data_IF_505268210879
#
_entry.id   IF_505268210879
#
_cell.length_a   1.000
_cell.length_b   1.000
_cell.length_c   1.000
_cell.angle_alpha   90.00
_cell.angle_beta   90.00
_cell.angle_gamma   90.00
#
_symmetry.space_group_name_H-M   'P 1'
#
loop_
_entity.id
_entity.type
_entity.pdbx_description
1 polymer ?
#
# COMPACT_ATOMS: atom_id res chain seq x y z
N UNK A 1 -4.98 4.84 2.11
CA UNK A 1 -5.85 3.95 1.23
C UNK A 1 -6.30 3.90 -0.08
N UNK A 2 -7.41 5.79 0.53
CA UNK A 2 -8.06 6.08 -0.64
C UNK A 2 -7.32 6.24 -2.20
N UNK A 3 -6.33 6.92 -1.83
CA UNK A 3 -5.08 7.43 -3.04
C UNK A 3 -4.36 5.83 -3.23
N UNK A 4 -4.45 5.25 -2.57
CA UNK A 4 -3.77 3.68 -3.08
C UNK A 4 -4.67 3.28 -3.87
N UNK A 5 -6.23 2.70 -3.24
CA UNK A 5 -6.83 2.04 -4.07
C UNK A 5 -7.59 3.14 -5.42
N UNK A 6 -7.14 4.49 -5.87
CA UNK A 6 -7.31 4.91 -6.79
C UNK A 6 -5.82 4.68 -7.73
N UNK A 7 -4.86 4.66 -7.47
CA UNK A 7 -3.61 3.99 -8.07
C UNK A 7 -3.51 2.91 -8.20
N UNK A 8 -4.15 1.81 -7.63
CA UNK A 8 -4.09 0.41 -8.30
C UNK A 8 -5.33 -0.25 -9.11
N UNK A 9 -6.57 0.29 -8.48
CA UNK A 9 -7.46 -0.15 -9.25
C UNK A 9 -7.55 -1.56 -9.36
N UNK A 10 -7.40 -2.41 -8.41
CA UNK A 10 -7.12 -3.48 -8.05
C UNK A 10 -8.01 -3.98 -6.87
N UNK A 11 -7.89 -5.38 -6.76
CA UNK A 11 -8.42 -5.79 -4.98
C UNK A 11 -6.95 -5.49 -4.04
N UNK A 12 -7.40 -5.31 -2.92
CA UNK A 12 -6.62 -4.41 -1.79
C UNK A 12 -7.14 -5.60 -0.52
N UNK A 13 -6.23 -6.09 0.01
CA UNK A 13 -6.60 -7.14 1.32
C UNK A 13 -5.86 -5.91 2.44
N UNK A 14 -6.47 -5.35 2.97
CA UNK A 14 -5.85 -4.89 4.85
C UNK A 14 -6.15 -5.57 5.98
N UNK A 15 -4.85 -5.93 6.39
CA UNK A 15 -5.16 -5.72 8.32
C UNK A 15 -4.98 -4.66 8.74
N UNK A 16 -5.84 -4.37 10.06
CA UNK A 16 -5.75 -3.40 11.19
C UNK A 16 -5.72 -4.24 12.45
N UNK A 17 -4.88 -4.05 13.14
CA UNK A 17 -4.75 -4.03 14.11
C UNK A 17 -5.53 -3.61 15.03
N UNK A 18 -6.75 -3.92 16.24
CA UNK A 18 -7.12 -2.72 17.10
C UNK A 18 -6.69 -3.53 18.57
N UNK A 19 -7.18 -2.35 19.64
CA UNK A 19 -6.61 -2.39 20.85
C UNK A 19 -7.71 -1.60 21.65
N UNK A 20 -7.98 -1.62 23.11
CA UNK A 20 -9.46 -1.00 23.88
C UNK A 20 -9.36 0.64 23.59
N UNK A 21 -8.99 0.54 22.61
CA UNK A 21 -8.58 2.14 22.53
C UNK A 21 -8.59 2.74 20.99
N UNK A 22 -8.38 1.83 20.05
CA UNK A 22 -8.11 1.88 18.81
C UNK A 22 -9.81 2.16 18.34
N UNK A 23 -11.02 2.10 19.32
CA UNK A 23 -12.62 1.99 18.36
C UNK A 23 -12.98 3.22 17.66
N UNK A 24 -12.42 4.63 18.25
CA UNK A 24 -12.51 5.65 17.81
C UNK A 24 -11.68 5.71 15.97
N UNK A 25 -10.51 5.32 16.06
CA UNK A 25 -9.57 4.88 15.02
C UNK A 25 -10.78 4.11 13.70
N UNK A 26 -11.45 3.05 14.76
CA UNK A 26 -11.99 1.95 13.83
C UNK A 26 -13.43 3.17 13.00
N UNK A 27 -14.17 3.64 13.92
CA UNK A 27 -15.05 3.95 13.66
C UNK A 27 -14.76 5.12 12.52
N UNK A 28 -13.80 6.06 13.10
CA UNK A 28 -13.62 6.96 11.29
C UNK A 28 -13.05 6.45 10.22
N UNK A 29 -12.19 4.83 10.33
CA UNK A 29 -11.62 4.70 9.14
C UNK A 29 -12.96 3.68 8.59
N UNK A 30 -14.28 3.38 9.41
CA UNK A 30 -15.60 2.77 8.85
C UNK A 30 -16.10 3.77 7.85
N UNK A 31 -16.14 4.80 8.19
CA UNK A 31 -17.24 6.06 7.79
C UNK A 31 -15.90 6.50 6.95
N UNK A 32 -14.80 6.29 6.55
CA UNK A 32 -14.10 6.37 5.27
C UNK A 32 -13.79 5.76 4.11
N UNK A 33 -14.22 4.68 4.81
CA UNK A 33 -14.15 3.44 3.89
C UNK A 33 -15.58 3.22 3.17
N UNK A 34 -16.53 3.90 4.11
CA UNK A 34 -18.14 4.18 3.61
C UNK A 34 -18.13 5.36 2.26
N UNK A 35 -17.39 6.26 2.80
CA UNK A 35 -17.65 7.18 1.71
C UNK A 35 -17.35 7.62 0.46
N UNK A 36 -15.72 6.65 0.49
CA UNK A 36 -15.16 7.01 -1.11
C UNK A 36 -15.63 5.19 -1.60
N UNK A 37 -16.02 5.44 -2.80
CA UNK A 37 -16.34 4.54 -4.05
C UNK A 37 -15.34 3.13 -3.73
N UNK A 38 -14.57 3.54 -4.21
CA UNK A 38 -13.23 3.25 -4.43
C UNK A 38 -12.60 2.01 -3.23
N UNK A 39 -13.00 2.73 -2.09
CA UNK A 39 -12.85 1.83 -0.59
C UNK A 39 -13.33 0.34 -0.87
N UNK A 40 -14.69 1.05 -1.22
CA UNK A 40 -16.13 -0.44 -0.82
C UNK A 40 -15.30 -1.73 -1.72
N UNK A 41 -14.89 -0.56 -3.23
CA UNK A 41 -14.95 -1.55 -4.73
C UNK A 41 -14.00 -2.47 -4.49
N UNK A 42 -12.42 -1.91 -3.76
CA UNK A 42 -11.13 -2.54 -4.20
C UNK A 42 -10.73 -2.71 -2.72
N UNK A 43 -11.20 -2.78 -1.66
CA UNK A 43 -10.07 -2.90 -0.09
C UNK A 43 -11.26 -3.69 0.17
N UNK A 44 -10.88 -5.14 1.50
CA UNK A 44 -11.05 -5.83 2.10
C UNK A 44 -10.16 -5.47 2.92
N UNK A 45 -10.93 -5.31 4.73
CA UNK A 45 -10.58 -4.89 5.57
C UNK A 45 -10.69 -5.92 6.61
N UNK A 46 -9.42 -6.97 7.44
CA UNK A 46 -9.67 -7.93 8.29
C UNK A 46 -8.89 -7.24 9.99
N UNK A 47 -9.77 -6.97 10.67
CA UNK A 47 -10.05 -6.96 11.69
C UNK A 47 -9.02 -7.94 12.72
N UNK A 48 -8.10 -7.33 13.43
CA UNK A 48 -7.13 -8.48 14.27
C UNK A 48 -7.07 -7.78 15.47
N UNK A 49 -7.59 -8.78 16.90
CA UNK A 49 -7.01 -8.54 18.04
C UNK A 49 -6.99 -9.00 18.84
N UNK A 50 -6.03 -8.65 20.07
CA UNK A 50 -5.94 -9.66 20.89
C UNK A 50 -7.04 -10.66 21.74
N UNK A 51 -6.81 -12.06 22.17
CA UNK A 51 -8.01 -12.52 22.12
C UNK A 51 -8.14 -12.42 23.94
N UNK A 52 -7.21 -12.25 24.74
CA UNK A 52 -7.52 -11.34 25.61
C UNK A 52 -8.53 -9.88 25.63
N UNK A 53 -8.94 -9.70 24.45
CA UNK A 53 -9.06 -8.50 24.65
C UNK A 53 -10.94 -8.62 24.24
N UNK A 54 -11.80 -7.79 24.81
CA UNK A 54 -13.38 -7.94 24.35
C UNK A 54 -13.68 -8.04 22.73
N UNK A 55 -14.11 -8.48 22.36
CA UNK A 55 -14.83 -8.52 21.09
C UNK A 55 -15.16 -7.39 20.10
N UNK A 56 -14.24 -6.70 19.48
CA UNK A 56 -14.35 -5.56 18.69
C UNK A 56 -15.63 -5.92 17.98
N UNK A 57 -16.08 -6.24 17.13
CA UNK A 57 -16.69 -7.29 16.49
C UNK A 57 -18.34 -7.31 17.12
N UNK A 58 -18.49 -7.61 18.23
CA UNK A 58 -19.78 -7.32 19.10
C UNK A 58 -20.54 -6.13 18.64
N UNK A 59 -22.21 -6.51 18.70
CA UNK A 59 -22.83 -5.31 18.25
C UNK A 59 -23.38 -4.69 19.68
N UNK A 60 -23.51 -5.03 20.34
CA UNK A 60 -23.21 -4.59 21.82
C UNK A 60 -21.97 -3.71 22.15
N UNK A 61 -20.89 -3.91 21.88
CA UNK A 61 -19.88 -3.25 22.00
C UNK A 61 -19.68 -2.08 21.18
N UNK A 62 -20.07 -1.90 19.45
CA UNK A 62 -20.50 -1.21 18.46
C UNK A 62 -21.32 0.08 18.82
N UNK A 63 -22.42 -0.38 19.51
CA UNK A 63 -23.60 0.43 19.91
C UNK A 63 -23.27 1.35 21.01
N UNK A 64 -22.11 1.17 21.84
CA UNK A 64 -22.07 1.74 23.25
C UNK A 64 -20.80 3.16 22.89
N UNK A 65 -20.08 2.19 21.78
CA UNK A 65 -18.87 3.21 21.18
C UNK A 65 -19.15 3.52 19.64
N UNK A 66 -20.29 4.24 19.64
CA UNK A 66 -20.52 4.75 18.55
C UNK A 66 -20.26 6.52 19.17
N UNK A 67 -18.75 6.70 18.70
CA UNK A 67 -18.23 7.97 18.41
C UNK A 67 -19.50 9.17 17.19
N UNK A 68 -19.65 10.05 17.87
CA UNK A 68 -20.42 11.44 17.19
C UNK A 68 -19.55 11.57 16.56
N UNK A 69 -19.41 11.18 15.43
CA UNK A 69 -18.24 12.08 14.06
C UNK A 69 -19.18 12.97 13.37
N UNK A 70 -18.46 14.53 14.05
CA UNK A 70 -19.50 15.33 13.93
C UNK A 70 -19.67 15.39 12.40
N UNK A 71 -20.84 16.63 12.17
CA UNK A 71 -21.20 16.92 10.90
C UNK A 71 -19.94 17.43 9.97
N UNK A 72 -18.87 17.28 10.56
CA UNK A 72 -17.57 18.16 9.68
C UNK A 72 -16.66 17.40 9.20
N UNK A 73 -17.11 15.98 9.42
CA UNK A 73 -16.11 15.07 8.82
C UNK A 73 -16.27 15.22 7.08
N UNK A 74 -15.74 16.19 5.93
CA UNK A 74 -15.50 15.73 4.83
C UNK A 74 -15.00 14.06 4.22
N UNK A 75 -15.48 13.30 3.23
CA UNK A 75 -14.67 12.60 2.77
C UNK A 75 -13.15 12.45 3.07
N UNK A 76 -12.73 14.20 2.80
CA UNK A 76 -11.14 14.36 2.37
C UNK A 76 -10.67 15.04 3.82
N UNK A 77 -10.98 15.14 5.01
CA UNK A 77 -10.82 15.69 6.17
C UNK A 77 -11.29 14.88 7.39
N UNK A 78 -10.46 13.50 7.29
CA UNK A 78 -10.66 13.28 8.92
C UNK A 78 -9.56 14.39 9.86
N UNK A 79 -9.57 15.07 10.86
CA UNK A 79 -8.87 16.27 11.46
C UNK A 79 -8.18 15.15 12.22
N UNK A 80 -6.83 14.96 11.07
CA UNK A 80 -6.01 14.09 11.92
C UNK A 80 -5.07 14.63 13.61
N UNK A 81 -5.55 15.46 13.44
CA UNK A 81 -4.78 16.50 14.71
C UNK A 81 -5.58 16.16 16.29
N UNK A 82 -6.24 15.03 16.16
CA UNK A 82 -6.81 15.10 17.19
C UNK A 82 -6.95 12.98 17.78
N UNK A 83 -7.01 12.40 16.47
CA UNK A 83 -6.39 10.80 17.07
C UNK A 83 -4.97 11.08 17.66
N UNK A 84 -5.13 11.27 19.06
CA UNK A 84 -3.35 11.55 19.64
C UNK A 84 -2.78 9.58 19.25
N UNK A 85 -1.72 10.63 19.23
CA UNK A 85 -0.47 9.14 18.73
C UNK A 85 -1.06 8.29 19.96
N UNK A 86 -1.97 7.34 20.39
CA UNK A 86 -1.95 6.66 21.45
C UNK A 86 -0.66 5.95 21.30
N UNK A 87 0.46 5.59 22.10
CA UNK A 87 1.40 5.10 21.96
C UNK A 87 0.53 3.65 21.74
N UNK A 88 0.60 2.84 20.81
CA UNK A 88 -0.04 1.59 20.58
C UNK A 88 0.74 0.43 22.18
N UNK A 89 0.14 0.29 23.08
CA UNK A 89 0.99 -0.77 23.87
C UNK A 89 0.74 -1.79 23.54
N UNK A 90 0.19 -2.40 21.74
CA UNK A 90 0.63 -3.09 21.36
C UNK A 90 2.30 -3.56 20.52
N UNK A 91 2.91 -4.04 20.35
CA UNK A 91 3.67 -4.56 19.68
C UNK A 91 3.42 -4.82 18.30
N UNK A 92 4.08 -3.91 17.25
CA UNK A 92 3.32 -4.10 15.49
C UNK A 92 3.36 -5.46 15.33
N UNK A 93 2.95 -6.42 14.98
CA UNK A 93 3.33 -7.47 14.45
C UNK A 93 3.08 -7.86 12.82
N UNK A 94 3.62 -7.18 11.73
CA UNK A 94 3.53 -6.87 10.41
C UNK A 94 3.44 -8.27 9.73
N UNK A 95 4.40 -9.57 10.71
CA UNK A 95 4.38 -10.59 9.76
C UNK A 95 3.09 -11.62 9.89
N UNK A 96 2.31 -11.34 10.86
CA UNK A 96 0.86 -11.73 11.75
C UNK A 96 -0.40 -11.04 10.67
N UNK A 97 -0.15 -9.84 10.33
CA UNK A 97 -0.88 -9.02 9.84
C UNK A 97 -0.97 -9.13 8.37
N UNK A 98 0.23 -9.68 8.21
CA UNK A 98 0.44 -9.53 6.36
C UNK A 98 -0.62 -10.68 5.92
N UNK A 99 0.08 -12.02 7.37
CA UNK A 99 -0.30 -13.41 6.98
C UNK A 99 -2.31 -13.32 6.91
N UNK A 100 -2.40 -12.60 7.66
CA UNK A 100 -4.18 -12.39 7.72
C UNK A 100 -4.82 -11.84 6.56
N UNK A 101 -4.09 -10.42 6.02
CA UNK A 101 -4.31 -10.15 4.80
C UNK A 101 -4.44 -10.93 3.71
N UNK A 102 -3.63 -12.01 3.72
CA UNK A 102 -3.00 -12.69 2.81
C UNK A 102 -4.58 -13.54 2.80
N UNK A 103 -4.48 -14.41 3.64
CA UNK A 103 -5.73 -15.44 4.20
C UNK A 103 -6.94 -14.85 3.66
N UNK A 104 -6.93 -13.31 3.50
CA UNK A 104 -8.61 -12.77 3.07
C UNK A 104 -8.30 -12.32 1.38
N UNK A 105 -7.22 -12.22 0.84
CA UNK A 105 -7.39 -12.03 -0.82
C UNK A 105 -7.83 -12.91 -1.51
N UNK A 106 -8.67 -12.14 -2.40
CA UNK A 106 -9.44 -13.26 -3.13
C UNK A 106 -8.31 -13.97 -4.48
N UNK A 107 -7.21 -13.66 -4.67
CA UNK A 107 -6.13 -13.94 -5.74
C UNK A 107 -5.03 -14.88 -5.23
N UNK A 108 -4.76 -15.40 -6.63
CA UNK A 108 -3.25 -16.52 -5.68
C UNK A 108 -2.16 -16.16 -5.94
N UNK A 109 -2.01 -14.59 -6.75
CA UNK A 109 -1.02 -14.19 -6.75
C UNK A 109 -1.03 -12.51 -5.98
N UNK A 110 0.01 -12.18 -5.16
CA UNK A 110 0.10 -11.03 -4.56
C UNK A 110 1.16 -10.29 -4.44
N UNK A 111 0.73 -9.07 -4.41
CA UNK A 111 2.12 -8.12 -4.28
C UNK A 111 1.72 -7.81 -3.34
N UNK A 112 2.79 -7.48 -2.23
CA UNK A 112 2.85 -6.86 -0.50
C UNK A 112 3.43 -5.29 -0.97
N UNK A 113 2.76 -4.52 -0.25
CA UNK A 113 3.54 -3.35 -0.24
C UNK A 113 2.50 -2.54 1.26
N UNK A 114 3.41 -1.39 1.84
CA UNK A 114 3.52 -1.11 2.79
C UNK A 114 1.77 0.39 2.55
N UNK A 115 1.51 1.11 3.43
CA UNK A 115 0.09 1.72 3.42
C UNK A 115 0.78 2.83 2.90
N UNK A 116 1.70 3.58 2.43
CA UNK A 116 2.56 5.02 2.48
C UNK A 116 2.77 4.35 0.91
N UNK A 117 3.23 2.76 0.19
CA UNK A 117 3.37 3.20 -1.14
C UNK A 117 2.28 3.26 -1.75
N UNK A 118 2.87 3.93 -3.40
CA UNK A 118 1.89 4.38 -4.25
C UNK A 118 2.27 3.81 -5.98
N UNK A 119 1.49 3.26 -6.43
CA UNK A 119 1.77 2.57 -7.91
C UNK A 119 1.98 3.46 -8.88
N UNK A 120 2.26 3.69 -10.03
CA UNK A 120 2.67 4.10 -11.35
C UNK A 120 1.81 3.79 -11.68
N UNK A 121 1.34 4.75 -12.80
CA UNK A 121 -0.43 4.76 -13.64
C UNK A 121 -0.10 3.00 -14.30
N UNK A 122 -1.40 2.56 -13.99
CA UNK A 122 -1.67 1.70 -14.87
C UNK A 122 -1.07 0.09 -14.63
N UNK A 123 -0.18 0.20 -12.50
CA UNK A 123 0.34 -0.83 -12.57
C UNK A 123 -0.24 -1.91 -12.49
N UNK A 124 -1.30 -2.34 -11.58
CA UNK A 124 -2.53 -3.34 -11.63
C UNK A 124 -2.41 -3.90 -13.26
N UNK A 125 -2.64 -2.90 -14.28
CA UNK A 125 -3.35 -3.50 -15.77
C UNK A 125 -1.94 -4.34 -16.35
N UNK A 126 -0.53 -3.87 -15.77
CA UNK A 126 1.02 -4.23 -16.45
C UNK A 126 0.49 -5.58 -15.68
N UNK A 127 0.74 -5.55 -14.22
CA UNK A 127 0.71 -6.61 -13.94
C UNK A 127 -0.15 -7.88 -14.25
N UNK A 128 -1.42 -7.59 -14.40
CA UNK A 128 -2.21 -8.62 -15.10
C UNK A 128 -1.79 -9.38 -16.64
N UNK A 129 -1.12 -8.32 -16.85
CA UNK A 129 -0.61 -8.99 -18.62
C UNK A 129 0.94 -9.99 -18.53
N UNK A 130 1.01 -10.21 -17.06
CA UNK A 130 2.37 -10.72 -16.93
C UNK A 130 1.91 -11.79 -15.68
N UNK A 131 0.73 -11.49 -14.96
CA UNK A 131 0.75 -12.64 -14.00
C UNK A 131 0.17 -14.15 -14.65
N UNK A 132 -0.29 -13.84 -14.91
CA UNK A 132 -0.63 -15.53 -15.87
C UNK A 132 0.93 -15.94 -16.82
N UNK A 133 1.57 -15.63 -17.03
CA UNK A 133 2.72 -15.73 -17.46
C UNK A 133 3.98 -16.33 -16.92
N UNK A 134 3.71 -15.89 -15.35
CA UNK A 134 4.32 -16.11 -14.32
C UNK A 134 4.35 -17.44 -13.75
N UNK A 135 5.44 -18.29 -13.58
CA UNK A 135 5.32 -19.82 -13.41
C UNK A 135 6.17 -19.68 -11.97
N UNK A 136 6.12 -20.57 -11.50
CA UNK A 136 6.94 -20.96 -9.96
C UNK A 136 9.11 -20.73 -10.31
N UNK A 137 8.87 -20.99 -12.02
CA UNK A 137 10.15 -20.37 -12.10
C UNK A 137 11.23 -18.80 -12.10
N UNK A 138 9.74 -18.01 -12.43
CA UNK A 138 9.90 -16.78 -12.34
C UNK A 138 9.45 -15.81 -11.37
N UNK A 139 10.88 -14.45 -11.34
CA UNK A 139 10.40 -13.63 -10.36
C UNK A 139 9.83 -12.47 -11.12
N UNK A 140 8.48 -11.95 -10.63
CA UNK A 140 8.66 -10.30 -10.85
C UNK A 140 9.31 -9.36 -10.18
N UNK A 141 10.20 -8.97 -11.06
CA UNK A 141 11.15 -8.01 -10.43
C UNK A 141 10.03 -6.08 -10.00
N UNK A 142 9.77 -5.55 -8.99
CA UNK A 142 9.12 -4.21 -9.10
C UNK A 142 10.40 -3.46 -7.96
N UNK A 143 10.33 -2.41 -9.17
CA UNK A 143 11.95 -1.51 -8.73
C UNK A 143 10.63 -0.60 -8.10
N UNK A 144 11.53 -0.16 -6.50
CA UNK A 144 10.87 0.83 -5.55
C UNK A 144 11.61 2.32 -5.93
N UNK A 145 11.18 3.19 -5.94
CA UNK A 145 12.03 4.42 -5.58
C UNK A 145 11.01 5.43 -4.42
N UNK A 146 11.80 6.59 -4.10
CA UNK A 146 11.24 7.33 -3.22
C UNK A 146 11.79 9.09 -4.01
N UNK A 147 10.59 9.84 -3.81
CA UNK A 147 10.94 11.05 -4.13
C UNK A 147 11.12 12.34 -3.19
N UNK A 148 11.40 13.62 -3.41
CA UNK A 148 10.82 14.33 -1.94
C UNK A 148 8.96 14.56 -2.04
N UNK A 149 9.03 14.81 -0.85
CA UNK A 149 7.68 15.36 -0.71
C UNK A 149 7.11 16.53 -1.49
N UNK A 150 7.72 17.70 -1.75
CA UNK A 150 7.62 18.74 -2.12
C UNK A 150 7.30 18.30 -3.87
N UNK A 151 7.54 17.47 -3.98
CA UNK A 151 7.22 16.72 -5.42
C UNK A 151 6.33 16.30 -5.96
N UNK A 152 6.01 16.42 -6.90
CA UNK A 152 4.80 15.48 -7.69
C UNK A 152 5.52 13.63 -7.98
N UNK A 153 4.30 13.18 -7.34
CA UNK A 153 4.57 11.48 -7.52
C UNK A 153 4.78 11.38 -8.94
N UNK A 154 6.40 10.32 -9.72
CA UNK A 154 6.20 10.31 -10.55
C UNK A 154 5.36 9.36 -11.37
N UNK A 155 4.71 9.92 -12.49
CA UNK A 155 3.40 8.80 -12.99
C UNK A 155 4.17 7.98 -14.28
N UNK A 156 4.92 8.42 -14.80
CA UNK A 156 5.68 7.71 -16.08
C UNK A 156 7.31 7.44 -15.95
N UNK A 157 7.69 6.44 -16.34
CA UNK A 157 8.90 6.22 -16.38
C UNK A 157 9.89 7.64 -16.76
N UNK A 158 9.91 8.03 -17.71
CA UNK A 158 9.89 9.76 -17.92
C UNK A 158 10.50 10.39 -17.24
N UNK A 159 9.20 10.65 -16.45
CA UNK A 159 9.23 11.62 -15.48
C UNK A 159 10.41 11.09 -13.93
N UNK A 160 10.30 9.88 -14.22
CA UNK A 160 11.27 8.92 -12.97
C UNK A 160 12.19 9.49 -13.41
N UNK A 161 13.03 9.01 -14.60
CA UNK A 161 14.02 8.99 -15.15
C UNK A 161 14.79 11.22 -15.15
N UNK A 162 13.59 11.79 -15.29
CA UNK A 162 13.87 12.84 -15.29
C UNK A 162 14.62 13.71 -13.68
N UNK A 163 13.68 13.10 -12.77
CA UNK A 163 13.68 13.23 -11.22
C UNK A 163 14.69 12.67 -10.78
N UNK A 164 15.53 11.49 -11.61
CA UNK A 164 16.46 10.59 -10.71
C UNK A 164 17.59 11.55 -11.42
N UNK A 165 17.54 12.22 -12.30
CA UNK A 165 18.42 13.15 -13.55
C UNK A 165 18.57 14.43 -12.23
N UNK A 166 17.90 15.29 -11.83
CA UNK A 166 17.84 16.48 -10.85
C UNK A 166 17.39 16.31 -9.66
N UNK A 167 17.74 14.60 -9.19
CA UNK A 167 18.31 14.22 -7.90
C UNK A 167 16.35 15.06 -6.68
N UNK A 168 15.80 14.66 -7.30
CA UNK A 168 14.38 14.45 -7.11
C UNK A 168 13.79 13.48 -6.49
N UNK A 169 14.29 12.37 -7.18
CA UNK A 169 14.06 10.98 -6.86
C UNK A 169 15.59 9.89 -6.83
N UNK A 170 15.16 9.05 -5.58
CA UNK A 170 16.13 8.55 -5.30
C UNK A 170 15.82 6.70 -5.53
N UNK A 171 16.75 5.69 -5.23
CA UNK A 171 16.36 4.89 -5.10
C UNK A 171 16.07 4.42 -3.65
N UNK A 172 15.13 3.45 -3.12
CA UNK A 172 14.37 3.46 -2.24
C UNK A 172 15.47 3.17 -0.54
N UNK A 173 15.48 3.46 0.37
CA UNK A 173 16.20 3.55 1.33
C UNK A 173 17.71 4.63 0.81
N UNK A 174 17.48 4.99 0.11
CA UNK A 174 19.16 5.97 -0.25
C UNK A 174 19.50 6.42 0.80
N UNK A 175 19.05 6.97 1.63
CA UNK A 175 19.65 7.89 3.14
C UNK A 175 20.43 7.00 3.92
N UNK A 176 19.55 5.29 4.24
CA UNK A 176 19.48 4.74 5.09
C UNK A 176 20.24 3.53 4.38
N UNK A 177 20.27 2.95 3.66
CA UNK A 177 20.32 1.29 3.28
C UNK A 177 21.00 1.67 1.65
N UNK A 178 21.17 2.58 1.01
CA UNK A 178 21.83 2.61 -0.32
C UNK A 178 22.13 1.70 -1.10
N UNK A 179 23.36 1.03 -0.33
CA UNK A 179 23.78 -0.85 -0.87
C UNK A 179 22.54 -1.17 -1.11
N UNK A 180 21.86 -1.72 -0.06
CA UNK A 180 21.20 -2.72 0.40
C UNK A 180 19.98 -2.52 -0.68
N UNK A 181 19.76 -1.58 -1.45
CA UNK A 181 18.62 -1.60 -2.03
C UNK A 181 19.27 -0.88 -3.60
N UNK A 182 20.06 -0.66 -3.52
CA UNK A 182 20.88 -0.34 -5.24
C UNK A 182 20.56 -1.62 -6.46
N UNK A 183 19.78 -0.74 -7.27
CA UNK A 183 19.43 -1.38 -8.56
C UNK A 183 20.58 -1.69 -9.80
N UNK A 184 20.86 -2.64 -9.99
CA UNK A 184 21.87 -2.84 -10.49
C UNK A 184 21.49 -2.84 -12.04
N UNK A 185 22.27 -1.91 -12.93
CA UNK A 185 21.98 -1.64 -14.40
C UNK A 185 20.64 -0.84 -14.34
N UNK A 186 20.36 -0.07 -12.81
CA UNK A 186 19.30 1.20 -13.37
C UNK A 186 19.29 1.91 -14.49
N UNK A 187 20.55 2.09 -15.36
CA UNK A 187 20.35 3.27 -16.77
C UNK A 187 20.02 2.64 -17.59
N UNK A 188 20.53 1.29 -17.35
CA UNK A 188 19.47 0.19 -18.31
C UNK A 188 18.18 0.51 -18.64
N UNK A 189 17.64 -0.07 -17.74
CA UNK A 189 16.32 -0.31 -17.52
C UNK A 189 15.46 0.74 -17.47
N UNK A 190 16.18 2.01 -17.16
CA UNK A 190 15.10 3.84 -17.11
C UNK A 190 15.34 3.85 -18.70
N UNK A 191 16.34 3.32 -19.33
CA UNK A 191 16.32 3.60 -20.70
C UNK A 191 15.38 2.58 -21.68
N UNK A 192 15.53 1.23 -21.42
CA UNK A 192 14.51 0.54 -21.52
C UNK A 192 13.28 0.84 -21.61
N UNK A 193 12.46 1.21 -20.04
CA UNK A 193 11.37 1.66 -19.29
C UNK A 193 10.58 2.70 -20.26
N UNK A 194 11.48 3.77 -20.80
CA UNK A 194 10.91 5.31 -21.19
C UNK A 194 10.46 4.86 -22.76
N UNK A 195 10.64 3.90 -23.48
CA UNK A 195 10.41 3.04 -24.71
C UNK A 195 8.80 3.09 -24.71
N UNK A 196 8.04 3.85 -24.91
CA UNK A 196 6.41 3.82 -25.55
C UNK A 196 5.67 2.46 -25.91
N UNK A 197 6.57 1.18 -25.80
CA UNK A 197 6.19 -0.04 -26.39
C UNK A 197 6.36 -0.70 -24.99
N UNK A 198 5.46 -0.69 -24.38
CA UNK A 198 5.23 -1.70 -23.03
C UNK A 198 5.24 -3.28 -23.40
N UNK A 199 6.91 -3.88 -23.13
CA UNK A 199 7.30 -4.95 -23.94
C UNK A 199 7.21 -5.51 -22.52
N UNK A 200 6.88 -6.66 -22.27
CA UNK A 200 7.13 -7.54 -20.94
C UNK A 200 8.58 -8.63 -21.24
N UNK A 201 9.73 -8.21 -21.01
CA UNK A 201 10.80 -9.36 -20.74
C UNK A 201 11.29 -9.82 -19.55
N UNK A 202 11.70 -11.00 -19.80
CA UNK A 202 12.13 -12.06 -19.63
C UNK A 202 13.93 -11.95 -19.70
N UNK A 203 14.19 -11.65 -18.36
CA UNK A 203 15.31 -11.86 -18.45
C UNK A 203 15.76 -12.94 -17.33
N UNK A 204 17.22 -14.00 -18.16
CA UNK A 204 17.60 -14.71 -17.38
C UNK A 204 18.16 -14.26 -15.97
N UNK A 205 18.16 -14.52 -14.82
CA UNK A 205 18.55 -14.55 -13.48
C UNK A 205 20.04 -15.67 -13.56
N UNK A 206 21.06 -15.03 -14.27
CA UNK A 206 22.11 -15.26 -14.22
C UNK A 206 22.58 -15.60 -12.62
N UNK A 207 23.02 -16.71 -11.77
CA UNK A 207 23.26 -16.63 -10.92
C UNK A 207 24.91 -16.04 -10.35
N UNK A 208 25.11 -14.64 -9.61
CA UNK A 208 26.26 -14.23 -9.39
C UNK A 208 26.29 -14.98 -7.71
#
# INVERSE_FOLDING_TARGET
MAQLANNWKGPISVSLIIDKNGFTSLAAYKHLYNCDPLMKKFVTTHIVWRETAENPCDSTFITNNTVKLSSQYSCDIVEYEKISKHSLNIPYPPNTLRNVARYGASTNIHLIADIENSFSKNANYLLNLIANKVTKENVIAIRRFEYDEKERKPETPQILKDMLITEKAYEFHHFLASKSHAIENLDAWLNYSVNPLMRVTIVPITYM
#
